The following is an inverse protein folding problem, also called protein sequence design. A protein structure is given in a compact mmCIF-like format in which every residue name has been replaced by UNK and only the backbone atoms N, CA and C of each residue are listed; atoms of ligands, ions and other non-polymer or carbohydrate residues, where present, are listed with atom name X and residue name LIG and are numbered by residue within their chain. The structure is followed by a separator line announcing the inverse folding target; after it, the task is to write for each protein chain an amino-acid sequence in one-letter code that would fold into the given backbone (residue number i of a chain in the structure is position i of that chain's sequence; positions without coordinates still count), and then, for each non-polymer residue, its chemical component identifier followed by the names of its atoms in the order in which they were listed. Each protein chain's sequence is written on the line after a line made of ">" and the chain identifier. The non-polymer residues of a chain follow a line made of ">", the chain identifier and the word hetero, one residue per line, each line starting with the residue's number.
data_IF_415440228704
#
_entry.id   IF_415440228704
#
_cell.length_a   1.000
_cell.length_b   1.000
_cell.length_c   1.000
_cell.angle_alpha   90.00
_cell.angle_beta   90.00
_cell.angle_gamma   90.00
#
_symmetry.space_group_name_H-M   'P 1'
#
loop_
_entity.id
_entity.type
_entity.pdbx_description
1 polymer ?
#
# COMPACT_ATOMS: atom_id res chain seq x y z
N UNK A 1 63.19 -6.28 12.38
CA UNK A 1 62.68 -4.55 11.88
C UNK A 1 61.83 -5.37 10.70
N UNK A 2 60.30 -5.41 10.94
CA UNK A 2 59.11 -4.58 10.93
C UNK A 2 59.13 -4.02 9.27
N UNK A 3 58.45 -4.71 8.96
CA UNK A 3 57.29 -3.94 8.32
C UNK A 3 56.97 -2.64 7.26
N UNK A 4 56.44 -2.81 5.98
CA UNK A 4 55.82 -2.21 4.77
C UNK A 4 54.86 -3.33 4.03
N UNK A 5 53.43 -3.39 4.64
CA UNK A 5 52.36 -1.93 4.29
C UNK A 5 51.90 -2.65 2.50
N UNK A 6 51.48 -3.49 2.72
CA UNK A 6 50.44 -3.71 1.83
C UNK A 6 49.12 -2.77 1.98
N UNK A 7 49.15 -1.65 1.17
CA UNK A 7 47.47 -0.18 1.45
C UNK A 7 47.29 -0.39 -0.26
N UNK A 8 46.74 -1.51 -1.13
CA UNK A 8 45.51 -1.44 -2.37
C UNK A 8 44.79 -1.08 -1.64
N UNK A 9 43.83 0.38 -1.72
CA UNK A 9 42.55 1.05 -1.20
C UNK A 9 41.64 -0.33 -1.80
N UNK A 10 40.62 -0.50 -1.02
CA UNK A 10 39.20 -1.24 -1.68
C UNK A 10 38.67 -0.20 -1.50
N UNK A 11 38.25 0.58 -3.04
CA UNK A 11 37.69 1.20 -3.31
C UNK A 11 36.36 0.71 -4.04
N UNK A 12 35.11 1.07 -4.24
CA UNK A 12 33.93 0.56 -4.54
C UNK A 12 33.55 -0.79 -3.89
N UNK A 13 32.93 -0.41 -2.50
CA UNK A 13 31.58 -1.42 -1.80
C UNK A 13 30.67 -0.01 -1.59
N UNK A 14 29.98 0.21 -2.64
CA UNK A 14 28.55 0.76 -2.08
C UNK A 14 27.76 1.45 -3.50
N UNK A 15 27.31 0.39 -3.88
CA UNK A 15 26.02 0.15 -5.60
C UNK A 15 25.61 -0.64 -5.80
N UNK A 16 24.62 -0.94 -3.83
CA UNK A 16 23.84 -2.02 -3.96
C UNK A 16 22.67 -1.89 -2.89
N UNK A 17 21.60 -1.74 -2.85
CA UNK A 17 20.76 -1.07 -2.29
C UNK A 17 20.01 0.42 -2.64
N UNK A 18 19.70 0.55 -3.22
CA UNK A 18 18.71 1.88 -3.87
C UNK A 18 17.77 0.71 -5.02
N UNK A 19 16.79 -0.51 -4.01
CA UNK A 19 15.42 -1.25 -4.55
C UNK A 19 14.23 0.24 -4.23
N UNK A 20 13.77 0.67 -5.11
CA UNK A 20 12.65 1.69 -5.46
C UNK A 20 11.97 0.31 -5.74
N UNK A 21 11.23 0.29 -4.45
CA UNK A 21 9.79 -0.48 -4.08
C UNK A 21 8.92 -0.03 -4.83
N UNK A 22 8.08 -0.66 -6.15
CA UNK A 22 7.68 0.10 -7.18
C UNK A 22 6.24 -0.04 -6.30
N UNK A 23 5.33 0.54 -6.59
CA UNK A 23 3.89 1.33 -6.40
C UNK A 23 3.32 -0.38 -5.77
N UNK A 24 3.36 -1.12 -6.46
CA UNK A 24 2.49 -2.43 -6.53
C UNK A 24 3.23 -3.28 -4.96
N UNK A 25 4.63 -3.19 -4.89
CA UNK A 25 5.05 -3.90 -3.81
C UNK A 25 4.65 -2.96 -2.53
N UNK A 26 3.90 -1.87 -2.64
CA UNK A 26 3.92 -1.17 -1.58
C UNK A 26 2.61 -1.34 -1.04
N UNK A 27 1.36 -1.77 -2.08
CA UNK A 27 0.21 -1.73 -1.77
C UNK A 27 -0.31 -3.34 -1.77
N UNK A 28 -0.83 -3.71 -0.34
CA UNK A 28 -1.72 -5.04 -1.12
C UNK A 28 -3.34 -4.83 -1.28
N UNK A 29 -3.74 -5.31 -2.29
CA UNK A 29 -5.00 -5.38 -3.11
C UNK A 29 -6.00 -6.57 -2.22
N UNK A 30 -6.25 -6.15 -1.55
CA UNK A 30 -7.31 -7.27 -1.63
C UNK A 30 -9.13 -7.09 -1.91
N UNK A 31 -9.60 -8.36 -2.14
CA UNK A 31 -11.42 -8.14 -2.26
C UNK A 31 -12.17 -9.02 -1.57
N UNK A 32 -11.92 -9.38 -0.56
CA UNK A 32 -12.91 -9.53 1.14
C UNK A 32 -12.69 -8.53 2.23
N UNK A 33 -13.71 -8.07 2.46
CA UNK A 33 -13.91 -6.93 3.74
C UNK A 33 -13.26 -7.65 5.12
N UNK A 34 -12.96 -8.98 4.64
CA UNK A 34 -12.54 -9.27 6.19
C UNK A 34 -10.89 -9.04 6.72
N UNK A 35 -10.21 -8.90 5.31
CA UNK A 35 -9.11 -8.34 5.33
C UNK A 35 -8.66 -6.90 6.07
N UNK A 36 -9.42 -5.92 6.00
CA UNK A 36 -9.20 -4.69 6.02
C UNK A 36 -10.36 -4.17 7.23
N UNK A 37 -10.52 -5.24 7.74
CA UNK A 37 -12.27 -5.11 9.06
C UNK A 37 -11.33 -3.90 10.01
N UNK A 38 -9.63 -4.15 10.26
CA UNK A 38 -9.27 -3.94 11.62
C UNK A 38 -8.55 -2.42 11.03
N UNK A 39 -8.09 -2.06 9.70
CA UNK A 39 -7.81 -1.08 9.32
C UNK A 39 -8.35 0.27 9.54
N UNK A 40 -7.79 0.95 8.85
CA UNK A 40 -8.77 2.45 9.02
C UNK A 40 -8.68 2.74 7.41
N UNK A 41 -10.23 3.06 7.31
CA UNK A 41 -10.36 3.57 6.27
C UNK A 41 -9.94 5.04 5.82
N UNK A 42 -9.24 5.10 4.63
CA UNK A 42 -8.75 6.34 4.33
C UNK A 42 -9.48 7.27 3.25
N UNK A 43 -9.89 6.53 2.44
CA UNK A 43 -10.78 7.06 0.92
C UNK A 43 -11.43 6.04 0.05
N UNK A 44 -12.56 6.65 -0.12
CA UNK A 44 -13.45 5.92 -1.50
C UNK A 44 -12.61 6.34 -3.32
N UNK A 45 -11.94 5.32 -3.73
CA UNK A 45 -11.72 5.97 -5.02
C UNK A 45 -12.96 6.02 -6.06
N UNK A 46 -13.08 7.02 -6.68
CA UNK A 46 -14.07 7.47 -7.84
C UNK A 46 -13.31 7.72 -9.06
N UNK A 47 -14.57 7.48 -9.70
CA UNK A 47 -15.62 6.34 -9.95
C UNK A 47 -15.22 5.42 -9.84
N UNK A 48 -16.56 4.55 -10.38
CA UNK A 48 -16.75 3.33 -10.23
C UNK A 48 -16.45 3.10 -11.52
N UNK A 49 -15.41 1.19 -11.57
CA UNK A 49 -14.52 1.20 -12.37
C UNK A 49 -15.04 -0.31 -12.80
N UNK A 50 -15.40 -0.39 -14.74
CA UNK A 50 -15.63 -1.02 -15.00
C UNK A 50 -14.54 -2.39 -15.42
N UNK A 51 -14.28 -3.83 -15.04
CA UNK A 51 -13.55 -4.66 -15.22
C UNK A 51 -13.52 -5.27 -16.80
N UNK A 52 -13.53 -4.31 -17.17
CA UNK A 52 -13.43 -4.93 -18.90
C UNK A 52 -12.21 -4.74 -19.18
N UNK A 53 -11.92 -4.93 -20.85
CA UNK A 53 -10.48 -4.93 -21.34
C UNK A 53 -9.83 -3.39 -21.21
N UNK A 54 -8.68 -3.46 -20.80
CA UNK A 54 -7.96 -2.05 -20.22
C UNK A 54 -7.77 -2.03 -18.63
N UNK A 55 -8.21 -2.98 -17.87
CA UNK A 55 -8.56 -2.52 -16.61
C UNK A 55 -7.48 -2.97 -15.46
N UNK A 56 -6.46 -3.48 -16.05
CA UNK A 56 -5.30 -3.46 -15.68
C UNK A 56 -4.37 -1.88 -15.68
N UNK A 57 -4.52 -1.12 -16.39
CA UNK A 57 -4.19 0.28 -16.23
C UNK A 57 -4.90 1.01 -15.20
N UNK A 58 -5.92 0.88 -15.58
CA UNK A 58 -7.08 1.47 -14.11
C UNK A 58 -6.33 0.49 -12.41
N UNK A 59 -6.26 -0.47 -12.59
CA UNK A 59 -5.51 -1.10 -10.95
C UNK A 59 -4.35 0.06 -10.83
N UNK A 60 -3.68 -0.36 -11.68
CA UNK A 60 -2.45 0.51 -11.52
C UNK A 60 -2.69 1.80 -11.47
N UNK A 61 -3.57 2.29 -12.12
CA UNK A 61 -3.79 4.19 -11.08
C UNK A 61 -4.16 4.19 -10.11
N UNK A 62 -4.88 3.17 -9.77
CA UNK A 62 -5.59 2.83 -8.04
C UNK A 62 -4.40 2.61 -7.01
N UNK A 63 -3.86 1.83 -7.92
CA UNK A 63 -2.37 1.53 -6.54
C UNK A 63 -1.86 2.59 -6.44
N UNK A 64 -1.64 3.35 -7.57
CA UNK A 64 -0.49 4.97 -7.50
C UNK A 64 -1.09 5.65 -6.50
N UNK A 65 -2.45 5.61 -7.05
CA UNK A 65 -3.81 7.27 -5.88
C UNK A 65 -3.28 6.50 -4.58
N UNK A 66 -3.83 5.04 -4.07
CA UNK A 66 -3.15 4.57 -2.77
C UNK A 66 -2.33 5.12 -2.15
N UNK A 67 -0.83 4.86 -2.83
CA UNK A 67 0.71 5.16 -2.18
C UNK A 67 0.35 6.64 -2.12
N UNK A 68 -0.39 7.53 -3.06
CA UNK A 68 -0.41 8.57 -2.80
C UNK A 68 -1.11 9.48 -1.97
N UNK A 69 -2.02 8.27 -1.53
CA UNK A 69 -3.06 9.04 -0.01
C UNK A 69 -2.49 8.49 1.29
N UNK A 70 -1.30 7.70 1.70
CA UNK A 70 -0.61 6.99 2.43
C UNK A 70 -1.59 5.97 2.99
N UNK A 71 -1.88 5.33 2.06
CA UNK A 71 -2.77 3.94 2.02
C UNK A 71 -2.25 2.39 1.66
N UNK A 72 -1.94 1.34 2.77
CA UNK A 72 -1.12 0.35 2.48
C UNK A 72 -2.12 -0.41 1.73
N UNK A 73 -3.66 -0.40 2.00
CA UNK A 73 -4.67 -1.62 1.36
C UNK A 73 -5.09 -0.80 -0.01
N UNK A 74 -5.69 -1.44 -0.87
CA UNK A 74 -6.10 -1.41 -2.29
C UNK A 74 -7.35 -2.42 -1.74
N UNK A 75 -8.74 -2.03 -0.97
CA UNK A 75 -9.74 -2.81 -1.16
C UNK A 75 -10.58 -2.99 -2.81
N UNK A 76 -11.04 -3.87 -3.36
CA UNK A 76 -11.62 -4.17 -4.42
C UNK A 76 -13.42 -4.30 -3.86
N UNK A 77 -14.03 -3.60 -3.74
CA UNK A 77 -15.33 -3.65 -2.90
C UNK A 77 -16.20 -3.90 -4.58
N UNK A 78 -16.42 -5.24 -4.62
CA UNK A 78 -17.52 -5.64 -6.09
C UNK A 78 -18.76 -4.86 -5.26
N UNK A 79 -19.38 -4.39 -6.31
CA UNK A 79 -20.26 -3.72 -6.61
C UNK A 79 -21.59 -4.91 -8.10
N UNK A 80 -21.30 -5.49 -8.64
CA UNK A 80 -21.93 -6.17 -8.69
C UNK A 80 -21.17 -7.73 -8.91
N UNK A 81 -22.32 -9.13 -8.66
CA UNK A 81 -22.24 -10.32 -8.47
C UNK A 81 -21.28 -10.75 -9.64
N UNK A 82 -20.96 -10.11 -10.66
CA UNK A 82 -19.86 -10.85 -11.07
C UNK A 82 -19.22 -10.11 -12.02
N UNK A 83 -18.41 -9.32 -10.62
CA UNK A 83 -17.34 -8.35 -10.77
C UNK A 83 -17.14 -7.64 -12.09
N UNK A 84 -18.46 -6.74 -12.93
CA UNK A 84 -18.16 -6.12 -14.02
C UNK A 84 -18.04 -5.05 -13.31
N UNK A 85 -18.24 -4.57 -12.27
CA UNK A 85 -18.50 -3.03 -11.91
C UNK A 85 -17.42 -3.46 -9.77
N UNK A 86 -16.44 -2.59 -10.21
CA UNK A 86 -15.91 -2.42 -8.71
C UNK A 86 -15.24 -0.75 -8.23
N UNK A 87 -15.49 -0.73 -6.95
CA UNK A 87 -14.93 0.57 -6.18
C UNK A 87 -13.70 0.51 -5.77
N UNK A 88 -12.82 0.95 -6.15
CA UNK A 88 -11.42 0.63 -5.21
C UNK A 88 -11.45 1.60 -3.85
N UNK A 89 -11.26 1.24 -2.54
CA UNK A 89 -11.35 2.19 -1.12
C UNK A 89 -9.92 1.62 -0.69
N UNK A 90 -9.17 2.68 -0.01
CA UNK A 90 -8.00 2.63 0.27
C UNK A 90 -8.42 2.78 2.08
N UNK A 91 -7.05 1.83 2.28
CA UNK A 91 -7.32 1.63 3.52
C UNK A 91 -6.03 1.98 3.97
N UNK A 92 -5.74 1.78 5.50
CA UNK A 92 -4.46 2.24 6.20
C UNK A 92 -4.48 1.09 7.44
N UNK A 93 -3.89 -0.30 7.05
CA UNK A 93 -3.50 -1.22 7.56
C UNK A 93 -2.30 -1.15 8.65
N UNK A 94 -1.34 -0.22 8.71
CA UNK A 94 -0.59 -0.11 9.68
C UNK A 94 -0.52 -0.53 10.95
N UNK A 95 0.02 -0.91 12.05
CA UNK A 95 -0.01 -1.30 13.36
C UNK A 95 -0.04 -0.05 14.13
N UNK A 96 -1.37 -0.04 14.56
CA UNK A 96 -1.69 1.70 15.73
C UNK A 96 -2.45 2.50 14.39
N UNK A 97 -2.76 2.19 13.17
CA UNK A 97 -3.87 3.06 12.39
C UNK A 97 -5.05 2.77 13.23
N UNK A 98 -5.44 1.58 13.14
CA UNK A 98 -6.73 1.19 13.99
C UNK A 98 -7.57 2.49 13.73
N UNK A 99 -8.76 2.69 14.53
CA UNK A 99 -9.55 4.08 14.60
C UNK A 99 -9.32 3.83 16.18
N UNK A 100 -9.31 5.26 16.41
CA UNK A 100 -8.72 5.64 17.86
C UNK A 100 -10.49 5.38 18.28
N UNK A 101 -10.87 4.69 18.97
CA UNK A 101 -12.22 4.55 19.84
C UNK A 101 -12.20 5.63 20.76
N UNK A 102 -13.07 7.13 20.39
CA UNK A 102 -12.85 8.08 21.09
C UNK A 102 -13.50 7.63 23.03
N UNK A 103 -13.41 6.84 23.48
CA UNK A 103 -14.49 6.12 24.44
C UNK A 103 -14.79 7.49 25.08
N UNK A 104 -15.42 8.58 24.87
CA UNK A 104 -15.79 9.64 26.08
C UNK A 104 -16.25 8.79 27.17
N UNK A 105 -16.01 8.60 28.31
CA UNK A 105 -16.17 8.05 29.63
C UNK A 105 -16.72 9.44 30.02
N UNK A 106 -17.90 9.35 30.08
CA UNK A 106 -19.09 10.65 31.03
C UNK A 106 -18.09 10.17 32.71
N UNK A 107 -17.97 11.30 33.18
CA UNK A 107 -18.10 11.22 34.45
C UNK A 107 -19.22 11.61 35.47
N UNK A 108 -19.56 10.27 35.85
CA UNK A 108 -20.62 10.22 37.26
C UNK A 108 -20.22 10.77 38.17
#
# INVERSE_FOLDING_TARGET
>A
MQRALLASFIALTASACSHTLTPEELVHIVDSPADVRVCLHVADLSPLVATVPGFVSVKEAMVAQTVALGGTHLYLKRITPDWLWVQGIVYDCTPGASRREVVIRARG
#
